data_IF_495723652921
#
_entry.id   IF_495723652921
#
_cell.length_a   1.000
_cell.length_b   1.000
_cell.length_c   1.000
_cell.angle_alpha   90.00
_cell.angle_beta   90.00
_cell.angle_gamma   90.00
#
_symmetry.space_group_name_H-M   'P 1'
#
loop_
_entity.id
_entity.type
_entity.pdbx_description
1 polymer ?
#
# COMPACT_ATOMS: atom_id res chain seq x y z
N UNK A 1 -0.30 9.12 24.69
CA UNK A 1 -0.36 8.92 24.04
C UNK A 1 -0.63 7.53 23.33
N UNK A 2 0.76 7.11 23.33
CA UNK A 2 1.00 5.77 22.75
C UNK A 2 0.08 4.69 23.31
N UNK A 3 0.05 4.61 24.59
CA UNK A 3 -0.98 3.72 25.44
C UNK A 3 -2.24 4.04 24.70
N UNK A 4 -2.84 4.66 24.78
CA UNK A 4 -3.88 4.98 23.92
C UNK A 4 -4.25 4.65 22.42
N UNK A 5 -3.54 4.82 21.49
CA UNK A 5 -3.09 3.94 20.04
C UNK A 5 -2.72 2.03 20.88
N UNK A 6 -2.25 2.40 21.70
CA UNK A 6 -1.64 0.48 21.87
C UNK A 6 -2.99 -0.12 22.32
N UNK A 7 -3.52 0.37 23.28
CA UNK A 7 -4.65 -0.33 23.91
C UNK A 7 -6.23 -0.04 23.69
N UNK A 8 -6.21 1.23 23.26
CA UNK A 8 -7.59 2.20 23.52
C UNK A 8 -7.87 2.17 21.78
N UNK A 9 -7.63 1.39 20.74
CA UNK A 9 -7.72 1.56 19.20
C UNK A 9 -7.85 3.31 19.26
N UNK A 10 -7.13 4.25 19.57
CA UNK A 10 -7.71 5.51 18.94
C UNK A 10 -6.64 5.67 18.04
N UNK A 11 -6.99 6.44 16.59
CA UNK A 11 -5.83 6.50 15.86
C UNK A 11 -5.77 8.50 16.09
N UNK A 12 -4.67 8.92 15.89
CA UNK A 12 -3.75 9.91 16.48
C UNK A 12 -3.29 10.38 15.55
N UNK A 13 -3.82 11.68 15.35
CA UNK A 13 -3.24 12.78 13.86
C UNK A 13 -1.83 13.52 15.41
N UNK A 14 -1.16 13.37 14.47
CA UNK A 14 0.31 14.49 14.92
C UNK A 14 0.46 15.45 13.90
N UNK A 15 0.06 16.71 14.70
CA UNK A 15 0.55 18.03 13.85
C UNK A 15 1.56 19.08 14.40
N UNK A 16 2.25 19.73 13.19
CA UNK A 16 3.15 20.51 13.37
C UNK A 16 2.65 21.74 12.65
N UNK A 17 2.81 22.86 13.24
CA UNK A 17 2.14 24.08 12.64
C UNK A 17 1.30 23.99 11.89
N UNK A 18 -0.07 23.43 12.25
CA UNK A 18 -1.49 22.91 12.59
C UNK A 18 -1.61 22.19 11.16
N UNK A 19 -0.33 21.43 10.63
CA UNK A 19 -0.61 20.65 9.52
C UNK A 19 -0.10 19.13 10.26
N UNK A 20 -0.97 18.12 9.25
CA UNK A 20 -0.55 16.63 10.17
C UNK A 20 0.51 16.23 9.28
N UNK A 21 1.36 15.77 9.91
CA UNK A 21 2.53 15.33 10.41
C UNK A 21 2.94 13.32 10.27
N UNK A 22 2.05 12.86 11.21
CA UNK A 22 1.94 12.04 11.04
C UNK A 22 0.43 10.91 11.44
N UNK A 23 0.47 9.63 11.81
CA UNK A 23 -0.87 9.14 12.27
C UNK A 23 -0.23 7.95 12.93
N UNK A 24 -0.44 7.92 14.25
CA UNK A 24 -0.29 6.87 15.37
C UNK A 24 -1.38 6.00 15.70
N UNK A 25 -0.93 4.58 15.24
CA UNK A 25 -2.35 3.48 15.23
C UNK A 25 -1.96 2.60 16.37
N UNK A 26 -2.49 1.68 16.16
CA UNK A 26 -2.27 0.59 17.25
C UNK A 26 -1.52 -0.97 16.02
N UNK A 27 -1.21 -1.73 16.82
CA UNK A 27 -0.17 -2.68 15.72
C UNK A 27 -1.11 -3.61 15.33
N UNK A 28 -2.07 -3.89 15.62
CA UNK A 28 -3.65 -4.19 15.08
C UNK A 28 -4.18 -3.86 13.72
N UNK A 29 -4.24 -2.66 14.26
CA UNK A 29 -4.62 -1.82 13.20
C UNK A 29 -3.71 -1.68 11.32
N UNK A 30 -2.51 -1.74 11.82
CA UNK A 30 -1.46 -1.62 11.38
C UNK A 30 -0.85 -2.82 10.27
N UNK A 31 -1.31 -4.03 10.70
CA UNK A 31 -1.78 -5.44 10.41
C UNK A 31 -2.58 -5.47 9.39
N UNK A 32 -4.05 -5.40 9.77
CA UNK A 32 -5.02 -4.86 9.28
C UNK A 32 -4.79 -4.11 8.09
N UNK A 33 -4.42 -3.13 7.71
CA UNK A 33 -4.06 -2.21 6.65
C UNK A 33 -3.40 -2.98 5.29
N UNK A 34 -2.18 -3.78 6.22
CA UNK A 34 -1.44 -4.65 5.38
C UNK A 34 -1.51 -5.50 4.94
N UNK A 35 -2.88 -6.27 5.03
CA UNK A 35 -3.77 -7.30 5.05
C UNK A 35 -4.35 -6.99 3.73
N UNK A 36 -4.91 -6.00 3.73
CA UNK A 36 -5.59 -5.03 2.78
C UNK A 36 -5.14 -4.91 1.92
N UNK A 37 -4.40 -3.71 2.03
CA UNK A 37 -2.91 -4.25 0.74
C UNK A 37 -2.55 -5.49 0.34
N UNK A 38 -2.40 -6.25 0.44
CA UNK A 38 -1.72 -7.19 0.02
C UNK A 38 -3.31 -7.84 -0.84
N UNK A 39 -4.04 -8.09 -0.40
CA UNK A 39 -5.48 -8.25 -0.81
C UNK A 39 -5.85 -7.72 -1.87
N UNK A 40 -5.56 -6.60 -2.13
CA UNK A 40 -5.13 -5.88 -3.52
C UNK A 40 -4.32 -6.55 -4.28
N UNK A 41 -3.67 -6.24 -3.86
CA UNK A 41 -2.24 -6.69 -4.69
C UNK A 41 -2.77 -7.85 -5.16
N UNK A 42 -3.13 -9.30 -4.54
CA UNK A 42 -3.31 -10.42 -4.96
C UNK A 42 -4.66 -10.62 -6.45
N UNK A 43 -5.33 -9.26 -5.74
CA UNK A 43 -6.50 -9.33 -6.84
C UNK A 43 -6.10 -8.94 -8.46
N UNK A 44 -5.13 -7.72 -8.17
CA UNK A 44 -4.66 -7.19 -9.45
C UNK A 44 -3.54 -7.88 -9.81
N UNK A 45 -2.73 -8.98 -9.30
CA UNK A 45 -2.32 -10.47 -10.42
C UNK A 45 -2.60 -11.12 -10.71
N UNK A 46 -3.75 -11.24 -10.11
CA UNK A 46 -5.26 -12.55 -10.69
C UNK A 46 -5.70 -12.10 -12.08
N UNK A 47 -6.26 -10.97 -11.92
CA UNK A 47 -7.15 -10.46 -12.93
C UNK A 47 -5.64 -10.01 -14.25
N UNK A 48 -4.58 -9.46 -13.64
CA UNK A 48 -3.58 -9.42 -14.80
C UNK A 48 -3.10 -11.01 -15.42
N UNK A 49 -3.03 -11.92 -14.85
CA UNK A 49 -2.98 -12.92 -15.22
C UNK A 49 -3.90 -13.65 -16.05
N UNK A 50 -5.43 -12.94 -15.99
CA UNK A 50 -6.30 -13.89 -16.38
C UNK A 50 -6.45 -13.07 -17.94
N UNK A 51 -5.85 -11.54 -17.84
CA UNK A 51 -5.91 -10.92 -18.86
C UNK A 51 -4.95 -10.79 -19.91
N UNK A 52 -3.49 -11.66 -19.51
CA UNK A 52 -2.44 -12.07 -20.33
C UNK A 52 -2.97 -12.76 -21.55
N UNK A 53 -2.53 -12.14 -22.72
CA UNK A 53 -2.94 -12.56 -24.16
C UNK A 53 -1.41 -12.88 -24.60
N UNK A 54 -0.91 -13.43 -23.52
CA UNK A 54 0.50 -14.04 -23.69
C UNK A 54 1.68 -13.65 -24.95
N UNK A 55 1.17 -12.37 -25.26
CA UNK A 55 2.29 -11.75 -25.50
C UNK A 55 3.46 -11.41 -24.90
N UNK A 56 5.12 -11.51 -25.32
CA UNK A 56 5.93 -11.19 -24.60
C UNK A 56 6.74 -9.84 -25.55
N UNK A 57 7.38 -9.33 -24.64
CA UNK A 57 8.00 -7.94 -24.91
C UNK A 57 9.81 -8.17 -24.56
N UNK A 58 10.80 -8.19 -25.22
CA UNK A 58 11.98 -8.18 -24.45
C UNK A 58 12.38 -7.28 -23.65
N UNK A 59 13.76 -7.62 -23.17
CA UNK A 59 13.68 -6.37 -22.00
C UNK A 59 14.50 -5.64 -22.63
N UNK A 60 15.03 -5.15 -23.81
CA UNK A 60 15.71 -3.99 -24.72
C UNK A 60 14.24 -3.35 -25.47
N UNK A 61 13.52 -3.58 -25.52
CA UNK A 61 11.84 -3.52 -26.21
C UNK A 61 11.04 -2.31 -25.62
N UNK A 62 11.60 -3.24 -24.19
CA UNK A 62 10.36 -2.36 -23.14
C UNK A 62 11.12 -1.30 -22.27
N UNK A 63 13.07 -1.64 -22.33
CA UNK A 63 13.90 -0.62 -22.03
C UNK A 63 13.48 1.14 -23.10
N UNK A 64 13.44 0.40 -24.06
CA UNK A 64 13.57 1.44 -25.55
C UNK A 64 11.96 2.44 -24.94
N UNK A 65 10.87 1.79 -24.77
CA UNK A 65 9.42 2.25 -24.74
C UNK A 65 9.33 3.16 -23.28
N UNK A 66 10.03 2.86 -22.45
CA UNK A 66 9.82 3.64 -20.91
C UNK A 66 10.75 5.02 -21.32
N UNK A 67 11.81 5.47 -22.02
CA UNK A 67 12.30 6.54 -22.59
C UNK A 67 11.84 7.54 -23.30
N UNK A 68 10.62 7.78 -22.92
CA UNK A 68 9.31 8.29 -23.58
C UNK A 68 9.08 9.24 -22.79
#
# INVERSE_FOLDING_TARGET
MLGRAMYGGERIGVTRNGKLVAVVISPDDLEALEEFEMAQDVAAYRQAKAEDDGTRVSLDELRAGLRQ
#
